data_IF_891535909267
#
_entry.id   IF_891535909267
#
_cell.length_a   1.000
_cell.length_b   1.000
_cell.length_c   1.000
_cell.angle_alpha   90.00
_cell.angle_beta   90.00
_cell.angle_gamma   90.00
#
_symmetry.space_group_name_H-M   'P 1'
#
loop_
_entity.id
_entity.type
_entity.pdbx_description
1 polymer ?
#
# COMPACT_ATOMS: atom_id res chain seq x y z
N UNK A 1 -34.12 -45.33 -30.65
CA UNK A 1 -33.82 -44.73 -29.38
C UNK A 1 -32.35 -44.58 -29.35
N UNK A 2 -31.98 -43.61 -28.86
CA UNK A 2 -30.43 -42.41 -28.91
C UNK A 2 -30.41 -41.92 -29.56
N UNK A 3 -31.27 -40.55 -29.97
CA UNK A 3 -30.85 -39.08 -29.21
C UNK A 3 -29.88 -38.36 -29.45
N UNK A 4 -30.17 -37.41 -30.72
CA UNK A 4 -28.71 -36.33 -30.93
C UNK A 4 -28.75 -35.88 -29.79
N UNK A 5 -27.86 -35.34 -29.51
CA UNK A 5 -26.99 -34.56 -28.54
C UNK A 5 -27.03 -33.19 -29.38
N UNK A 6 -27.88 -31.83 -29.43
CA UNK A 6 -27.76 -30.76 -29.43
C UNK A 6 -26.98 -29.84 -28.81
N UNK A 7 -25.38 -30.24 -29.17
CA UNK A 7 -24.53 -29.02 -28.20
C UNK A 7 -25.04 -28.06 -28.43
N UNK A 8 -25.65 -27.26 -27.59
CA UNK A 8 -25.67 -26.09 -27.93
C UNK A 8 -24.42 -25.05 -27.34
N UNK A 9 -23.73 -24.80 -28.76
CA UNK A 9 -22.67 -24.22 -28.46
C UNK A 9 -23.29 -22.48 -28.36
N UNK A 10 -23.72 -22.35 -27.05
CA UNK A 10 -24.08 -20.94 -26.63
C UNK A 10 -22.53 -20.47 -26.70
N UNK A 11 -22.49 -19.70 -28.05
CA UNK A 11 -21.03 -18.77 -28.74
C UNK A 11 -21.97 -17.27 -27.19
N UNK A 12 -20.98 -17.22 -26.13
CA UNK A 12 -21.16 -16.38 -25.25
C UNK A 12 -20.11 -15.62 -25.94
N UNK A 13 -20.93 -14.49 -26.98
CA UNK A 13 -20.47 -13.27 -27.39
C UNK A 13 -20.50 -12.50 -26.37
N UNK A 14 -19.39 -12.71 -25.04
CA UNK A 14 -19.28 -11.34 -24.47
C UNK A 14 -18.82 -10.02 -25.11
N UNK A 15 -19.55 -9.32 -25.78
CA UNK A 15 -19.24 -8.16 -26.39
C UNK A 15 -18.99 -7.67 -25.21
N UNK A 16 -17.54 -7.54 -24.79
CA UNK A 16 -17.19 -6.56 -23.71
C UNK A 16 -16.81 -4.90 -24.12
N UNK A 17 -18.17 -4.46 -24.47
CA UNK A 17 -18.51 -3.57 -24.57
C UNK A 17 -17.61 -2.56 -23.54
N UNK A 18 -16.36 -2.41 -24.12
CA UNK A 18 -15.16 -1.54 -23.20
C UNK A 18 -15.59 -0.39 -23.47
N UNK A 19 -16.84 0.27 -23.30
CA UNK A 19 -17.29 1.76 -23.16
C UNK A 19 -15.97 2.17 -22.60
N UNK A 20 -15.18 2.81 -23.61
CA UNK A 20 -14.18 3.97 -23.48
C UNK A 20 -14.98 5.20 -22.75
N UNK A 21 -14.60 5.11 -21.02
CA UNK A 21 -15.37 6.27 -20.66
C UNK A 21 -14.75 7.39 -20.55
N UNK A 22 -15.18 8.52 -21.74
CA UNK A 22 -14.46 9.59 -21.66
C UNK A 22 -14.30 10.33 -20.42
N UNK A 23 -13.28 10.25 -19.85
CA UNK A 23 -12.60 11.12 -18.20
C UNK A 23 -13.09 12.13 -18.55
N UNK A 24 -14.47 12.94 -19.07
CA UNK A 24 -14.77 14.14 -19.22
C UNK A 24 -15.87 14.25 -18.88
N UNK A 25 -16.27 15.40 -17.97
CA UNK A 25 -17.14 15.38 -16.59
C UNK A 25 -17.79 16.60 -17.28
N UNK A 26 -19.17 17.19 -16.95
CA UNK A 26 -19.36 18.49 -16.71
C UNK A 26 -19.06 19.07 -15.43
N UNK A 27 -18.98 20.32 -15.08
CA UNK A 27 -18.83 20.84 -13.99
C UNK A 27 -19.48 21.25 -13.43
N UNK A 28 -19.70 20.82 -11.79
CA UNK A 28 -21.24 21.27 -11.07
C UNK A 28 -20.96 22.29 -10.42
N UNK A 29 -19.82 23.32 -10.59
CA UNK A 29 -19.16 24.48 -9.79
C UNK A 29 -19.28 25.23 -11.45
N UNK A 30 -19.30 24.84 -12.47
CA UNK A 30 -19.17 26.07 -13.12
C UNK A 30 -19.90 25.55 -14.59
N UNK A 31 -20.98 26.36 -15.07
CA UNK A 31 -21.28 26.06 -16.00
C UNK A 31 -20.96 26.25 -17.56
N UNK A 32 -20.96 25.33 -18.53
CA UNK A 32 -20.88 25.58 -19.77
C UNK A 32 -19.02 24.74 -19.74
N UNK A 33 -18.31 24.08 -18.15
CA UNK A 33 -17.21 23.97 -18.18
C UNK A 33 -17.27 22.30 -18.40
N UNK A 34 -16.21 20.66 -18.82
CA UNK A 34 -15.93 20.53 -18.81
C UNK A 34 -14.41 19.75 -18.42
N UNK A 35 -14.46 18.85 -17.34
CA UNK A 35 -13.25 18.23 -16.23
C UNK A 35 -13.02 17.20 -17.32
N UNK A 36 -11.65 17.17 -17.34
CA UNK A 36 -10.67 15.88 -17.72
C UNK A 36 -10.34 15.33 -16.78
N UNK A 37 -10.52 13.85 -15.85
CA UNK A 37 -9.59 13.55 -14.98
C UNK A 37 -7.95 12.85 -15.66
N UNK A 38 -6.94 13.85 -14.94
CA UNK A 38 -5.71 14.07 -14.97
C UNK A 38 -5.26 12.48 -14.76
N UNK A 39 -5.79 12.45 -12.64
CA UNK A 39 -5.46 11.42 -11.98
C UNK A 39 -6.43 10.79 -11.01
N UNK A 40 -6.57 9.84 -10.32
CA UNK A 40 -7.44 9.22 -9.59
C UNK A 40 -6.55 9.26 -7.59
N UNK A 41 -7.57 9.24 -7.18
CA UNK A 41 -6.61 9.16 -5.44
C UNK A 41 -7.60 7.62 -5.26
N UNK A 42 -7.40 6.79 -5.14
CA UNK A 42 -7.92 5.59 -4.35
C UNK A 42 -7.66 5.43 -2.90
N UNK A 43 -9.12 5.48 -2.02
CA UNK A 43 -8.73 5.55 -0.82
C UNK A 43 -8.83 4.56 -0.38
N UNK A 44 -7.83 3.97 0.41
CA UNK A 44 -7.81 2.30 1.13
C UNK A 44 -8.09 2.48 2.22
N UNK A 45 -9.08 1.62 2.86
CA UNK A 45 -9.69 1.58 4.18
C UNK A 45 -10.17 0.05 4.44
N UNK A 46 -9.80 -0.38 5.87
CA UNK A 46 -10.38 -1.54 6.39
C UNK A 46 -10.06 -1.23 7.46
N UNK A 47 -11.53 -1.88 8.24
CA UNK A 47 -11.46 -1.52 9.55
C UNK A 47 -10.80 -1.74 10.42
N UNK A 48 -9.99 -2.94 10.08
CA UNK A 48 -8.96 -4.10 11.23
C UNK A 48 -7.45 -3.12 11.34
N UNK A 49 -7.30 -2.13 10.54
CA UNK A 49 -5.88 -1.73 10.50
C UNK A 49 -5.65 0.03 10.28
N UNK A 50 -5.39 0.39 12.38
CA UNK A 50 -5.24 1.45 12.11
C UNK A 50 -3.68 1.86 11.98
N UNK A 51 -3.31 3.18 11.04
CA UNK A 51 -2.08 4.05 10.68
C UNK A 51 -2.55 5.16 11.59
N UNK A 52 -1.99 5.35 12.83
CA UNK A 52 -1.94 6.62 13.48
C UNK A 52 -2.01 7.88 12.84
N UNK A 53 -0.41 8.28 12.27
CA UNK A 53 -0.12 9.65 12.10
C UNK A 53 1.24 8.63 11.10
N UNK A 54 1.50 8.87 9.75
CA UNK A 54 2.64 8.34 8.73
C UNK A 54 3.44 9.63 9.51
N UNK A 55 4.88 9.37 9.99
CA UNK A 55 5.93 9.54 10.16
C UNK A 55 6.85 9.82 9.22
N UNK A 56 7.04 8.48 8.62
CA UNK A 56 7.92 8.18 7.31
C UNK A 56 7.65 7.51 6.40
N UNK A 57 8.09 7.26 5.49
CA UNK A 57 7.15 6.68 4.11
C UNK A 57 8.02 5.99 3.10
N UNK A 58 8.67 5.04 2.72
CA UNK A 58 9.63 4.47 2.10
C UNK A 58 9.39 3.38 0.80
N UNK A 59 9.49 3.96 -0.27
CA UNK A 59 9.03 2.35 -1.10
C UNK A 59 10.26 1.63 -1.18
N UNK A 60 10.42 0.32 -1.10
CA UNK A 60 11.68 -0.57 -1.06
C UNK A 60 10.87 -1.85 -2.00
N UNK A 61 11.57 -1.61 -3.16
CA UNK A 61 11.30 -2.22 -3.92
C UNK A 61 9.77 -2.55 -4.41
N UNK A 62 8.75 -3.72 -4.43
CA UNK A 62 7.63 -3.84 -4.16
C UNK A 62 6.73 -3.76 -2.93
N UNK A 63 7.36 -3.53 -1.62
CA UNK A 63 7.25 -3.03 -0.42
C UNK A 63 6.77 -1.63 0.48
N UNK A 64 6.10 -1.42 0.82
CA UNK A 64 6.05 0.33 1.46
C UNK A 64 6.06 -0.39 3.04
N UNK A 65 7.08 0.98 3.43
CA UNK A 65 7.34 0.93 5.05
C UNK A 65 7.07 2.22 5.25
N UNK A 66 5.74 2.41 6.40
CA UNK A 66 5.73 3.37 6.79
C UNK A 66 5.89 3.11 8.40
N UNK A 67 6.68 4.05 8.75
CA UNK A 67 6.73 4.33 10.45
C UNK A 67 5.83 5.09 10.87
N UNK A 68 5.01 4.75 12.06
CA UNK A 68 4.20 5.41 12.53
C UNK A 68 4.27 6.53 13.81
N UNK A 69 4.31 7.54 13.78
CA UNK A 69 4.27 8.75 14.97
C UNK A 69 3.97 8.08 16.01
N UNK A 70 2.53 7.60 16.29
CA UNK A 70 1.78 7.44 18.01
C UNK A 70 2.29 6.09 17.83
N UNK A 71 2.60 5.40 17.28
CA UNK A 71 2.17 3.53 17.33
C UNK A 71 3.68 3.16 17.88
N UNK A 72 4.96 4.19 17.37
CA UNK A 72 6.14 3.77 16.93
C UNK A 72 6.45 2.29 16.66
N UNK A 73 5.17 1.62 15.70
CA UNK A 73 5.32 0.88 14.65
C UNK A 73 6.06 1.06 13.35
N UNK A 74 6.71 0.02 12.73
CA UNK A 74 6.77 0.00 11.16
C UNK A 74 6.11 -0.72 10.48
N UNK A 75 5.59 -0.57 9.89
CA UNK A 75 4.38 -1.35 8.91
C UNK A 75 4.82 -2.12 8.00
N UNK A 76 5.38 -3.16 7.40
CA UNK A 76 5.68 -3.70 5.97
C UNK A 76 4.67 -3.98 5.50
N UNK A 77 4.18 -2.94 4.12
CA UNK A 77 3.11 -4.04 3.23
C UNK A 77 3.55 -4.45 1.74
N UNK A 78 2.92 -5.04 1.11
CA UNK A 78 2.96 -5.26 -0.03
C UNK A 78 2.53 -4.10 -1.10
N UNK A 79 2.92 -3.85 -2.34
CA UNK A 79 2.02 -2.74 -3.12
C UNK A 79 0.94 -2.69 -3.54
N UNK A 80 0.10 -3.86 -2.71
CA UNK A 80 -1.00 -3.71 -3.21
C UNK A 80 -1.72 -3.53 -1.94
N UNK A 81 -1.20 -2.78 -0.68
CA UNK A 81 -1.53 -2.43 0.54
C UNK A 81 -2.18 -3.75 1.78
N UNK A 82 -1.68 -4.64 1.64
CA UNK A 82 -1.33 -6.36 2.11
C UNK A 82 -0.59 -5.80 3.36
N UNK A 83 -0.93 -6.16 4.51
CA UNK A 83 -0.17 -5.95 5.33
C UNK A 83 0.99 -7.07 5.26
N UNK A 84 2.15 -6.93 5.41
CA UNK A 84 2.84 -8.64 5.70
C UNK A 84 3.27 -8.59 7.17
N UNK A 85 4.15 -7.09 7.77
CA UNK A 85 4.62 -7.27 9.08
C UNK A 85 4.47 -6.01 9.43
N UNK A 86 4.49 -6.56 11.04
CA UNK A 86 4.56 -5.44 11.77
C UNK A 86 6.10 -5.09 12.90
N UNK A 87 6.78 -4.40 13.42
CA UNK A 87 8.02 -4.32 14.00
C UNK A 87 8.03 -3.10 14.99
N UNK A 88 8.67 -2.78 15.53
CA UNK A 88 8.75 -1.42 16.46
C UNK A 88 7.84 -1.46 17.53
N UNK A 89 7.56 -0.61 18.46
CA UNK A 89 6.61 -0.98 19.47
C UNK A 89 6.97 0.28 20.33
N UNK A 90 6.34 1.34 21.58
CA UNK A 90 6.86 1.79 22.48
C UNK A 90 8.02 1.31 23.55
N UNK A 91 9.21 1.73 23.99
CA UNK A 91 10.05 1.19 24.90
C UNK A 91 11.24 1.78 24.15
N UNK A 92 12.76 1.06 24.82
CA UNK A 92 13.92 1.20 25.20
C UNK A 92 14.32 0.04 24.20
N UNK A 93 14.05 -1.15 24.72
CA UNK A 93 14.87 -2.89 23.92
C UNK A 93 14.91 -2.36 22.47
N UNK A 94 16.39 -3.65 22.59
CA UNK A 94 15.96 -4.04 20.66
C UNK A 94 15.24 -3.64 19.79
N UNK A 95 14.65 -2.63 18.95
CA UNK A 95 13.76 -2.78 17.75
C UNK A 95 12.29 -2.02 18.71
N UNK A 96 12.67 -1.02 19.90
CA UNK A 96 11.91 -0.64 20.41
C UNK A 96 11.69 1.07 20.39
N UNK A 97 11.63 2.01 20.06
CA UNK A 97 11.55 3.60 20.56
C UNK A 97 10.69 4.35 21.11
N UNK A 98 11.54 5.25 21.70
CA UNK A 98 10.91 6.23 22.54
C UNK A 98 10.26 7.35 21.43
N UNK A 99 10.60 7.55 20.80
CA UNK A 99 10.30 8.15 19.19
C UNK A 99 10.47 7.74 18.09
N UNK A 100 9.32 8.11 17.19
CA UNK A 100 9.73 7.19 16.10
C UNK A 100 10.50 7.23 14.91
N UNK A 101 10.89 6.30 14.26
CA UNK A 101 12.12 6.49 13.55
C UNK A 101 12.02 6.55 12.20
N UNK A 102 12.95 7.36 12.09
CA UNK A 102 12.79 7.65 10.41
C UNK A 102 13.92 6.40 9.54
N UNK A 103 13.30 5.84 8.51
CA UNK A 103 13.89 4.78 7.76
C UNK A 103 14.41 5.54 6.70
N UNK A 104 15.84 4.21 7.03
CA UNK A 104 16.63 4.74 5.75
C UNK A 104 16.95 3.21 5.09
N UNK A 105 17.18 3.06 3.87
CA UNK A 105 17.30 2.24 3.17
C UNK A 105 18.69 1.98 2.06
N UNK A 106 19.21 0.60 1.67
CA UNK A 106 19.95 0.53 0.34
C UNK A 106 19.77 -0.37 -0.06
N UNK A 107 20.28 -1.43 -0.66
CA UNK A 107 20.58 -2.51 -1.39
C UNK A 107 20.34 -3.91 -0.58
N UNK A 108 20.89 -3.86 0.76
CA UNK A 108 20.90 -4.36 1.44
C UNK A 108 20.40 -4.97 2.89
N UNK A 109 20.25 -3.49 3.36
CA UNK A 109 19.97 -3.36 4.12
C UNK A 109 18.57 -2.00 4.65
N UNK A 110 18.18 -2.20 5.48
CA UNK A 110 17.45 -1.26 5.99
C UNK A 110 17.72 -0.69 7.87
N UNK A 111 17.65 1.10 7.90
CA UNK A 111 17.99 1.40 9.18
C UNK A 111 16.49 2.06 9.39
N UNK A 112 16.81 2.17 10.82
CA UNK A 112 15.26 2.58 11.74
C UNK A 112 16.14 3.49 12.80
N UNK A 113 15.96 4.75 12.50
CA UNK A 113 16.82 5.30 13.39
C UNK A 113 15.65 7.11 13.94
N UNK A 114 16.17 7.33 14.98
CA UNK A 114 15.69 8.29 15.90
C UNK A 114 16.56 9.74 15.95
N UNK A 115 17.92 9.63 15.48
CA UNK A 115 18.43 10.60 15.60
C UNK A 115 19.34 9.88 16.58
N UNK A 116 18.82 9.59 17.77
CA UNK A 116 19.93 9.15 18.84
C UNK A 116 20.25 7.63 18.79
N UNK A 117 19.61 6.70 18.33
CA UNK A 117 19.35 4.92 18.14
C UNK A 117 19.49 4.82 16.49
N UNK A 118 20.39 3.70 16.11
CA UNK A 118 20.29 3.30 14.68
C UNK A 118 20.43 1.59 14.84
N UNK A 119 19.20 1.25 14.81
CA UNK A 119 18.76 -0.03 14.23
C UNK A 119 18.86 -0.45 13.47
N UNK A 120 19.47 -1.56 12.87
CA UNK A 120 20.25 -1.99 11.26
C UNK A 120 19.34 -3.51 11.75
N UNK A 121 18.56 -3.48 10.14
CA UNK A 121 18.20 -4.72 9.46
C UNK A 121 18.32 -5.34 8.33
N UNK A 122 17.76 -6.64 7.96
CA UNK A 122 17.70 -7.02 6.98
C UNK A 122 17.03 -6.93 6.26
N UNK A 123 16.47 -7.02 4.45
CA UNK A 123 15.93 -6.47 3.88
C UNK A 123 14.19 -7.18 4.40
N UNK A 124 14.51 -8.24 4.89
CA UNK A 124 13.45 -9.00 5.30
C UNK A 124 12.36 -8.34 6.59
N UNK A 125 13.46 -7.42 7.58
CA UNK A 125 13.60 -6.38 8.63
C UNK A 125 13.59 -7.61 9.92
N UNK A 126 14.46 -7.82 9.60
CA UNK A 126 14.83 -9.16 10.96
C UNK A 126 16.40 -7.77 11.41
N UNK A 127 16.28 -8.33 12.77
CA UNK A 127 17.10 -6.88 13.60
C UNK A 127 18.47 -7.87 12.99
N UNK A 128 19.29 -7.21 13.02
CA UNK A 128 20.75 -7.23 13.22
C UNK A 128 21.63 -6.70 14.13
N UNK A 129 21.20 -5.61 14.36
CA UNK A 129 22.24 -4.51 15.06
C UNK A 129 22.05 -3.41 15.51
N UNK A 130 21.76 -3.15 17.00
CA UNK A 130 21.70 -1.36 17.22
C UNK A 130 23.51 -0.92 17.32
#
# INVERSE_FOLDING_TARGET
MKRYVTTLFIILIIVKCSANKNDIYTSKYKDNYKLKVIDSLTYYYKDTLFIGRVHDIQLIGNKILISDFFLKKIWLFSKELNLIKTIGGEGRGPGEYTYPPNIMYDSNYIWLTTGRIIDKYNQNLEFIER
#
